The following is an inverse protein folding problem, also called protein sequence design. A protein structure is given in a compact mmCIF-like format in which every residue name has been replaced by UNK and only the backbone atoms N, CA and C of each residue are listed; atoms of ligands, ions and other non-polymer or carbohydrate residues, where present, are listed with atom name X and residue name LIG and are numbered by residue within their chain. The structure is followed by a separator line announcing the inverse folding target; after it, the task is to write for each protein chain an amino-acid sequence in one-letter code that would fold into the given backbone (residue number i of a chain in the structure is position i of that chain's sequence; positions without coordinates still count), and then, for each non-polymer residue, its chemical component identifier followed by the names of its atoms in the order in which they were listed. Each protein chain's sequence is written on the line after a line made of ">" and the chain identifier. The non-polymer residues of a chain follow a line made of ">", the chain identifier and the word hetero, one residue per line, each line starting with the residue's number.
data_IF_154172858382
#
_entry.id   IF_154172858382
#
_cell.length_a   1.000
_cell.length_b   1.000
_cell.length_c   1.000
_cell.angle_alpha   90.00
_cell.angle_beta   90.00
_cell.angle_gamma   90.00
#
_symmetry.space_group_name_H-M   'P 1'
#
loop_
_entity.id
_entity.type
_entity.pdbx_description
1 polymer ?
#
# COMPACT_ATOMS: atom_id res chain seq x y z
N UNK A 1 -9.10 9.43 -74.33
CA UNK A 1 -10.47 8.26 -75.00
C UNK A 1 -11.54 8.01 -73.57
N UNK A 2 -12.49 8.25 -74.23
CA UNK A 2 -13.45 7.73 -73.21
C UNK A 2 -14.15 6.20 -73.54
N UNK A 3 -14.88 5.71 -72.67
CA UNK A 3 -15.57 4.48 -72.82
C UNK A 3 -15.18 3.04 -72.05
N UNK A 4 -15.76 2.27 -71.54
CA UNK A 4 -17.65 2.32 -70.89
C UNK A 4 -17.79 1.37 -70.08
N UNK A 5 -18.23 1.51 -68.97
CA UNK A 5 -19.52 0.50 -68.34
C UNK A 5 -19.53 -0.63 -68.16
N UNK A 6 -19.83 -1.37 -66.96
CA UNK A 6 -20.47 -2.53 -67.02
C UNK A 6 -20.95 -2.60 -65.40
N UNK A 7 -22.04 -2.55 -65.21
CA UNK A 7 -22.61 -2.45 -63.50
C UNK A 7 -23.62 -4.19 -64.04
N UNK A 8 -23.55 -4.63 -62.96
CA UNK A 8 -24.61 -5.66 -62.21
C UNK A 8 -25.38 -4.77 -60.75
N UNK A 9 -26.54 -4.66 -61.28
CA UNK A 9 -27.19 -4.36 -60.29
C UNK A 9 -27.87 -6.03 -59.59
N UNK A 10 -28.37 -5.39 -58.09
CA UNK A 10 -29.74 -6.22 -57.18
C UNK A 10 -28.79 -7.41 -56.68
N UNK A 11 -28.67 -7.40 -55.19
CA UNK A 11 -29.68 -7.97 -54.33
C UNK A 11 -29.58 -7.33 -53.28
N UNK A 12 -30.74 -6.80 -52.70
CA UNK A 12 -30.70 -6.05 -51.61
C UNK A 12 -31.13 -6.91 -50.29
N UNK A 13 -29.71 -7.38 -49.24
CA UNK A 13 -30.77 -8.26 -48.22
C UNK A 13 -30.47 -6.72 -46.75
N UNK A 14 -32.15 -6.31 -47.02
CA UNK A 14 -32.27 -5.52 -45.48
C UNK A 14 -32.08 -6.55 -44.37
N UNK A 15 -31.27 -6.84 -43.40
CA UNK A 15 -30.66 -6.85 -41.64
C UNK A 15 -30.51 -5.93 -41.49
N UNK A 16 -31.41 -5.62 -40.29
CA UNK A 16 -31.34 -4.24 -39.35
C UNK A 16 -29.77 -4.71 -38.63
N UNK A 17 -29.56 -3.97 -37.98
CA UNK A 17 -28.61 -3.15 -37.17
C UNK A 17 -27.05 -2.60 -36.83
N UNK A 18 -27.35 -1.21 -36.87
CA UNK A 18 -26.74 -0.07 -35.84
C UNK A 18 -25.30 -0.17 -36.49
N UNK A 19 -24.75 1.05 -37.04
CA UNK A 19 -23.04 1.18 -37.25
C UNK A 19 -22.80 1.74 -35.35
N UNK A 20 -21.53 1.35 -35.43
CA UNK A 20 -20.96 1.17 -33.97
C UNK A 20 -19.22 0.95 -33.94
N UNK A 21 -18.66 2.24 -33.78
CA UNK A 21 -17.09 2.20 -34.03
C UNK A 21 -16.22 1.36 -33.42
N UNK A 22 -15.21 1.19 -34.05
CA UNK A 22 -13.65 0.51 -33.44
C UNK A 22 -13.20 0.90 -32.26
N UNK A 23 -14.22 -0.06 -30.74
CA UNK A 23 -13.44 0.20 -29.88
C UNK A 23 -12.19 -0.28 -30.09
N UNK A 24 -11.19 0.43 -30.03
CA UNK A 24 -9.83 0.22 -28.95
C UNK A 24 -10.07 -0.09 -27.75
N UNK A 25 -9.14 -0.64 -27.17
CA UNK A 25 -9.36 -0.80 -25.41
C UNK A 25 -9.19 0.51 -24.95
N UNK A 26 -10.66 0.74 -24.76
CA UNK A 26 -10.46 2.52 -23.63
C UNK A 26 -9.68 2.11 -22.87
N UNK A 27 -9.16 3.12 -21.46
CA UNK A 27 -8.66 2.70 -20.08
C UNK A 27 -9.98 2.56 -19.34
N UNK A 28 -9.78 1.13 -18.66
CA UNK A 28 -10.63 0.82 -17.80
C UNK A 28 -11.04 1.01 -16.17
N UNK A 29 -11.84 1.97 -16.25
CA UNK A 29 -11.99 2.78 -14.92
C UNK A 29 -11.76 1.59 -13.74
N UNK A 30 -11.16 1.59 -13.11
CA UNK A 30 -11.03 0.86 -11.91
C UNK A 30 -12.30 1.49 -11.15
N UNK A 31 -13.28 0.98 -11.13
CA UNK A 31 -15.15 0.94 -10.32
C UNK A 31 -14.29 0.48 -9.24
N UNK A 32 -14.24 1.66 -8.10
CA UNK A 32 -13.71 1.24 -6.70
C UNK A 32 -12.21 1.92 -6.53
N UNK A 33 -10.88 1.99 -6.46
CA UNK A 33 -10.37 2.58 -6.38
C UNK A 33 -9.85 3.98 -6.59
N UNK A 34 -9.48 4.31 -5.38
CA UNK A 34 -9.46 5.94 -5.18
C UNK A 34 -8.00 6.29 -6.15
N UNK A 35 -8.57 7.26 -7.28
CA UNK A 35 -7.83 7.76 -7.62
C UNK A 35 -6.01 8.46 -7.59
N UNK A 36 -5.01 8.37 -8.00
CA UNK A 36 -3.88 8.46 -7.03
C UNK A 36 -3.41 10.10 -6.94
N UNK A 37 -4.41 10.76 -7.57
CA UNK A 37 -4.64 12.28 -7.00
C UNK A 37 -5.06 12.33 -5.73
N UNK A 38 -5.88 11.65 -5.33
CA UNK A 38 -7.26 11.81 -4.28
C UNK A 38 -6.07 11.17 -3.22
N UNK A 39 -5.62 9.78 -3.55
CA UNK A 39 -5.11 9.18 -2.60
C UNK A 39 -3.67 9.81 -2.20
N UNK A 40 -2.66 11.12 -2.93
CA UNK A 40 -1.69 12.06 -2.32
C UNK A 40 -2.39 13.10 -1.65
N UNK A 41 -3.33 13.71 -2.28
CA UNK A 41 -4.14 14.37 -1.13
C UNK A 41 -4.56 14.28 0.06
N UNK A 42 -4.76 12.72 0.09
CA UNK A 42 -5.26 12.10 1.51
C UNK A 42 -3.86 11.74 2.40
N UNK A 43 -2.90 12.01 1.75
CA UNK A 43 -1.41 11.59 2.86
C UNK A 43 -1.23 12.37 4.13
N UNK A 44 -0.88 12.71 4.73
CA UNK A 44 -0.69 13.59 6.23
C UNK A 44 0.04 14.23 5.59
N UNK A 45 -0.02 15.44 6.22
CA UNK A 45 0.88 16.78 5.90
C UNK A 45 1.46 17.47 7.81
N UNK A 46 2.56 18.30 7.66
CA UNK A 46 2.62 18.78 8.66
C UNK A 46 1.42 19.38 9.84
N UNK A 47 0.72 20.08 9.13
CA UNK A 47 -0.24 20.52 9.73
C UNK A 47 -1.50 19.54 10.05
N UNK A 48 -1.56 18.50 9.60
CA UNK A 48 -2.64 17.51 9.78
C UNK A 48 -2.36 16.90 11.34
N UNK A 49 -1.34 16.68 11.97
CA UNK A 49 -1.29 16.51 13.51
C UNK A 49 -0.36 17.14 14.40
N UNK A 50 -0.38 17.93 15.34
CA UNK A 50 0.40 18.53 16.11
C UNK A 50 1.91 17.66 16.75
N UNK A 51 2.89 18.64 16.46
CA UNK A 51 4.40 18.00 16.78
C UNK A 51 5.00 16.87 16.29
N UNK A 52 3.76 16.68 14.46
CA UNK A 52 4.35 15.89 13.78
C UNK A 52 5.16 16.55 12.50
N UNK A 53 6.26 16.34 11.82
CA UNK A 53 6.62 16.39 10.50
C UNK A 53 6.66 15.29 9.69
N UNK A 54 6.02 15.61 8.49
CA UNK A 54 5.87 14.81 7.41
C UNK A 54 6.43 15.57 6.08
N UNK A 55 7.67 14.77 6.02
CA UNK A 55 8.72 14.65 4.48
C UNK A 55 7.79 13.69 3.21
N UNK A 56 7.29 13.56 2.25
CA UNK A 56 6.72 13.45 1.03
C UNK A 56 8.09 12.43 0.88
N UNK A 57 7.35 11.37 0.24
CA UNK A 57 8.51 10.33 -0.46
C UNK A 57 8.83 11.00 -1.76
N UNK A 58 10.36 10.99 -2.22
CA UNK A 58 10.58 11.35 -3.65
C UNK A 58 10.59 10.68 -4.34
N UNK A 59 10.35 9.27 -4.08
CA UNK A 59 10.80 8.29 -5.08
C UNK A 59 9.44 7.36 -4.94
N UNK A 60 8.91 6.20 -5.35
CA UNK A 60 8.82 5.41 -5.17
C UNK A 60 9.24 3.97 -4.53
N UNK A 61 11.13 3.72 -4.57
CA UNK A 61 11.32 3.27 -4.38
C UNK A 61 12.18 2.92 -3.17
N UNK A 62 11.96 4.80 -2.31
CA UNK A 62 12.15 5.14 -1.09
C UNK A 62 11.07 4.58 -0.02
N UNK A 63 10.01 3.70 -0.99
CA UNK A 63 8.40 3.36 -0.29
C UNK A 63 8.56 1.65 0.16
N UNK A 64 9.28 1.16 -1.26
CA UNK A 64 8.90 -0.29 -1.65
C UNK A 64 9.66 -0.26 -2.40
N UNK A 65 10.65 -1.78 -1.24
CA UNK A 65 12.06 -2.85 -2.56
C UNK A 65 11.24 -3.34 -3.62
N UNK A 66 12.00 -3.84 -4.58
CA UNK A 66 12.20 -4.85 -5.37
C UNK A 66 11.03 -6.05 -4.87
N UNK A 67 10.49 -6.71 -5.69
CA UNK A 67 9.97 -8.34 -5.70
C UNK A 67 11.11 -8.89 -4.59
N UNK A 68 10.33 -9.78 -3.77
CA UNK A 68 11.34 -10.66 -2.60
C UNK A 68 10.79 -11.81 -2.29
N UNK A 69 10.94 -12.96 -2.15
CA UNK A 69 10.46 -14.20 -2.12
C UNK A 69 10.95 -14.39 -0.44
N UNK A 70 10.03 -14.89 0.54
CA UNK A 70 10.23 -15.67 1.19
C UNK A 70 10.81 -16.87 1.25
N UNK A 71 11.62 -17.65 2.10
CA UNK A 71 12.02 -19.21 1.83
C UNK A 71 11.12 -20.11 2.51
N UNK A 72 9.62 -19.19 3.49
CA UNK A 72 8.60 -19.57 3.73
C UNK A 72 7.32 -19.25 3.16
N UNK A 73 6.52 -19.86 2.84
CA UNK A 73 5.18 -19.74 2.14
C UNK A 73 4.04 -18.55 2.73
N UNK A 74 4.35 -18.92 4.06
CA UNK A 74 3.53 -18.89 5.12
C UNK A 74 3.89 -17.35 5.69
N UNK A 75 4.82 -16.87 5.26
CA UNK A 75 5.84 -15.66 5.59
C UNK A 75 5.93 -14.46 4.85
N UNK A 76 5.46 -15.02 3.33
CA UNK A 76 5.27 -14.13 2.46
C UNK A 76 4.40 -12.61 2.31
N UNK A 77 3.15 -12.97 2.85
CA UNK A 77 1.78 -11.33 3.05
C UNK A 77 3.27 -10.24 3.94
N UNK A 78 3.79 -11.17 5.15
CA UNK A 78 4.68 -10.33 5.66
C UNK A 78 6.03 -8.99 5.04
N UNK A 79 6.42 -10.38 4.09
CA UNK A 79 7.22 -9.84 2.78
C UNK A 79 6.65 -8.45 1.91
N UNK A 80 5.67 -9.18 1.70
CA UNK A 80 4.54 -8.35 0.16
C UNK A 80 4.22 -7.28 0.40
N UNK A 81 3.99 -6.84 1.92
CA UNK A 81 3.66 -5.45 2.52
C UNK A 81 4.65 -4.68 2.05
N UNK A 82 5.87 -4.62 1.99
CA UNK A 82 7.12 -4.12 1.64
C UNK A 82 7.21 -4.38 0.37
N UNK A 83 6.91 -4.73 -0.61
CA UNK A 83 7.20 -5.19 -1.99
C UNK A 83 6.36 -4.32 -2.65
N UNK A 84 7.16 -3.87 -4.20
CA UNK A 84 6.53 -3.30 -5.48
C UNK A 84 6.02 -4.06 -6.18
N UNK A 85 5.84 -5.50 -5.58
CA UNK A 85 5.47 -6.74 -6.81
C UNK A 85 4.60 -7.56 -5.81
N UNK A 86 3.60 -7.00 -5.20
CA UNK A 86 2.96 -8.06 -4.28
C UNK A 86 1.97 -9.01 -4.45
N UNK A 87 1.65 -10.07 -4.28
CA UNK A 87 0.46 -10.79 -4.60
C UNK A 87 -0.74 -9.93 -5.10
N UNK A 88 -1.33 -8.84 -4.11
CA UNK A 88 -2.32 -7.99 -4.03
C UNK A 88 -2.03 -6.90 -4.65
N UNK A 89 -1.68 -6.97 -6.26
CA UNK A 89 -1.27 -5.50 -6.50
C UNK A 89 -2.02 -4.02 -6.46
N UNK A 90 -1.13 -3.29 -5.35
CA UNK A 90 -1.67 -1.80 -5.43
C UNK A 90 -1.54 -1.15 -6.51
N UNK A 91 -3.48 -0.80 -6.79
CA UNK A 91 -3.46 0.03 -7.57
C UNK A 91 -2.86 1.44 -7.85
N UNK A 92 -2.71 1.75 -7.32
CA UNK A 92 -1.32 3.30 -6.67
C UNK A 92 -1.25 3.25 -5.48
N UNK A 93 -0.19 3.99 -5.16
CA UNK A 93 0.70 4.21 -3.72
C UNK A 93 1.47 5.61 -3.57
N UNK A 94 1.41 5.95 -2.86
CA UNK A 94 2.18 7.17 -2.22
C UNK A 94 2.77 7.09 -0.70
N UNK A 95 3.65 8.12 0.07
CA UNK A 95 3.80 7.80 1.39
C UNK A 95 4.69 8.97 1.60
N UNK A 96 5.24 8.98 3.19
CA UNK A 96 5.79 9.94 3.56
C UNK A 96 6.95 9.32 4.82
N UNK A 97 7.71 9.80 5.35
CA UNK A 97 8.44 9.65 6.70
C UNK A 97 7.97 10.97 7.19
N UNK A 98 6.93 10.39 8.45
CA UNK A 98 6.62 10.89 9.55
C UNK A 98 7.50 10.85 10.80
N UNK A 99 7.95 12.22 11.03
CA UNK A 99 8.70 12.01 12.92
C UNK A 99 7.58 12.82 13.43
N UNK A 100 7.49 11.93 14.98
CA UNK A 100 6.87 12.27 16.20
C UNK A 100 7.62 13.29 16.78
N UNK A 101 7.49 14.71 17.19
CA UNK A 101 8.82 15.34 17.80
C UNK A 101 7.73 15.35 18.94
N UNK A 102 7.11 15.05 19.35
CA UNK A 102 6.37 14.65 21.09
C UNK A 102 7.90 14.55 22.10
N UNK A 103 8.04 13.97 21.66
CA UNK A 103 9.64 13.21 22.80
C UNK A 103 10.19 14.65 23.63
N UNK A 104 10.66 14.41 24.73
CA UNK A 104 11.21 15.59 25.51
C UNK A 104 12.95 15.05 25.20
N UNK A 105 12.97 14.22 24.90
CA UNK A 105 14.43 13.32 24.31
C UNK A 105 14.62 13.65 22.85
N UNK A 106 15.19 14.41 22.37
CA UNK A 106 15.70 14.31 21.22
C UNK A 106 16.31 13.54 20.55
N UNK A 107 16.44 12.56 21.18
CA UNK A 107 17.62 11.28 20.35
C UNK A 107 16.52 10.19 20.99
N UNK A 108 15.30 10.38 21.27
CA UNK A 108 14.58 9.09 21.21
C UNK A 108 13.23 9.79 20.25
N UNK A 109 13.25 10.39 19.26
CA UNK A 109 12.60 10.41 18.07
C UNK A 109 12.10 9.17 17.16
N UNK A 110 10.43 9.50 17.30
CA UNK A 110 9.63 8.15 16.66
C UNK A 110 9.56 8.05 15.09
N UNK A 111 10.01 7.77 13.93
CA UNK A 111 9.87 7.96 13.06
C UNK A 111 9.48 7.05 12.08
N UNK A 112 8.19 7.32 11.58
CA UNK A 112 7.49 6.19 10.58
C UNK A 112 7.78 6.56 8.93
N UNK A 113 8.15 5.29 8.38
CA UNK A 113 7.90 5.49 6.98
C UNK A 113 6.36 4.77 6.33
N UNK A 114 5.36 5.67 6.17
CA UNK A 114 4.26 5.07 5.92
C UNK A 114 4.17 5.28 4.57
N UNK A 115 3.16 4.33 4.02
CA UNK A 115 2.75 4.27 2.84
C UNK A 115 1.01 4.19 2.74
N UNK A 116 0.36 4.91 2.04
CA UNK A 116 -0.69 4.36 1.76
C UNK A 116 -1.03 3.94 0.43
N UNK A 117 -1.77 3.24 0.33
CA UNK A 117 -2.10 2.66 -1.16
C UNK A 117 -3.88 2.25 -1.43
N UNK A 118 -4.62 2.25 -2.65
CA UNK A 118 -5.41 1.70 -3.01
C UNK A 118 -5.80 0.44 -3.89
N UNK A 119 -6.40 -0.07 -3.88
CA UNK A 119 -6.82 -1.57 -4.01
C UNK A 119 -7.92 -1.59 -5.37
N UNK A 120 -7.80 -2.26 -5.78
CA UNK A 120 -9.26 -2.93 -6.71
C UNK A 120 -10.13 -3.23 -4.87
N UNK A 121 -11.60 -3.26 -5.49
CA UNK A 121 -12.77 -3.33 -4.52
C UNK A 121 -12.51 -5.29 -3.87
N UNK A 122 -11.80 -5.20 -2.53
CA UNK A 122 -12.93 -6.49 -2.05
C UNK A 122 -10.28 -6.50 -1.74
N UNK A 123 -9.79 -6.58 -2.73
CA UNK A 123 -8.45 -6.55 -2.50
C UNK A 123 -7.34 -6.31 -1.03
N UNK A 124 -7.58 -5.14 -0.39
CA UNK A 124 -7.45 -4.38 0.63
C UNK A 124 -7.48 -5.15 1.38
N UNK A 125 -8.92 -5.77 1.73
CA UNK A 125 -9.59 -6.78 3.35
C UNK A 125 -8.48 -8.21 2.76
N UNK A 126 -8.30 -8.34 1.24
CA UNK A 126 -7.55 -9.90 1.39
C UNK A 126 -6.00 -9.91 2.05
N UNK A 127 -5.87 -8.56 1.61
CA UNK A 127 -4.22 -8.19 1.87
C UNK A 127 -4.26 -7.92 3.46
N UNK A 128 -5.22 -7.36 4.00
CA UNK A 128 -4.87 -7.45 5.42
C UNK A 128 -5.30 -9.20 6.75
N UNK A 129 -6.92 -9.82 5.80
CA UNK A 129 -6.93 -10.87 6.20
C UNK A 129 -5.34 -11.74 6.05
N UNK A 130 -5.16 -11.97 4.96
CA UNK A 130 -3.54 -12.47 4.73
C UNK A 130 -2.86 -12.43 5.46
N UNK A 131 -2.42 -10.66 5.61
CA UNK A 131 -1.28 -10.64 6.75
C UNK A 131 -1.73 -10.67 7.93
N UNK A 132 -2.69 -10.70 8.43
CA UNK A 132 -2.79 -11.18 9.86
C UNK A 132 -2.94 -12.58 10.47
N UNK A 133 -3.06 -13.74 9.26
CA UNK A 133 -2.98 -15.08 8.97
C UNK A 133 -1.51 -15.16 8.74
N UNK A 134 -0.73 -14.53 8.57
CA UNK A 134 0.70 -14.51 8.30
C UNK A 134 1.84 -14.49 9.46
N UNK A 135 1.24 -12.92 9.93
CA UNK A 135 1.50 -12.98 11.33
C UNK A 135 1.67 -13.92 12.89
N UNK A 136 0.12 -14.35 12.83
CA UNK A 136 -0.27 -15.59 13.53
C UNK A 136 1.14 -16.95 13.54
N UNK A 137 1.34 -16.77 12.13
CA UNK A 137 1.67 -18.52 11.82
C UNK A 137 3.54 -18.16 11.44
N UNK A 138 4.09 -16.80 10.99
CA UNK A 138 4.93 -16.69 10.55
C UNK A 138 5.85 -16.20 11.92
N UNK A 139 6.50 -16.75 12.24
CA UNK A 139 7.67 -16.37 13.79
C UNK A 139 8.84 -15.50 13.42
N UNK A 140 9.92 -16.06 11.88
CA UNK A 140 11.30 -16.31 11.33
C UNK A 140 10.83 -16.16 9.96
N UNK A 141 11.68 -15.59 8.76
CA UNK A 141 11.83 -15.99 7.70
C UNK A 141 12.90 -15.78 7.23
N UNK A 142 13.58 -16.01 6.27
CA UNK A 142 14.68 -15.15 5.57
C UNK A 142 14.60 -15.20 4.31
N UNK A 143 15.19 -13.84 3.77
CA UNK A 143 15.28 -13.69 1.99
C UNK A 143 16.28 -13.52 1.35
N UNK A 144 16.96 -13.55 0.10
CA UNK A 144 17.79 -13.29 -0.41
C UNK A 144 17.77 -12.07 -1.17
N UNK A 145 19.00 -11.37 -0.88
CA UNK A 145 19.08 -9.71 -1.34
C UNK A 145 20.49 -9.52 -1.93
N UNK A 146 20.46 -9.12 -3.28
CA UNK A 146 21.53 -9.16 -3.96
C UNK A 146 23.22 -10.11 -3.71
N UNK A 147 22.37 -11.31 -3.38
CA UNK A 147 23.14 -12.20 -2.92
C UNK A 147 23.42 -12.45 -1.77
N UNK A 148 23.04 -11.28 -0.70
CA UNK A 148 23.24 -11.98 0.49
C UNK A 148 21.63 -12.51 1.19
N UNK A 149 21.66 -13.67 2.12
CA UNK A 149 20.76 -13.91 2.78
C UNK A 149 20.71 -13.16 3.82
N UNK A 150 19.79 -12.88 4.02
CA UNK A 150 18.88 -12.02 5.70
C UNK A 150 17.91 -12.94 6.18
N UNK A 151 18.18 -12.45 7.58
CA UNK A 151 17.38 -13.33 8.64
C UNK A 151 16.07 -12.26 9.25
N UNK A 152 15.25 -12.49 9.45
CA UNK A 152 14.02 -12.09 10.24
C UNK A 152 13.15 -12.97 11.15
N UNK A 153 13.48 -11.74 12.50
CA UNK A 153 12.25 -12.65 13.34
C UNK A 153 11.03 -11.64 13.39
N UNK A 154 9.88 -11.83 13.28
CA UNK A 154 8.59 -11.59 13.47
C UNK A 154 7.78 -12.24 14.50
N UNK A 155 6.89 -11.04 15.33
CA UNK A 155 6.39 -11.14 16.37
C UNK A 155 4.84 -9.95 16.14
N UNK A 156 3.68 -10.93 17.12
CA UNK A 156 2.38 -9.88 16.86
C UNK A 156 2.84 -8.71 17.53
N UNK A 157 1.85 -7.77 17.24
CA UNK A 157 2.18 -6.67 18.68
C UNK A 157 1.01 -6.00 19.02
N UNK A 158 0.28 -5.51 20.44
CA UNK A 158 -0.87 -5.07 20.46
C UNK A 158 -1.28 -3.70 19.65
N UNK A 159 -2.20 -4.43 18.93
CA UNK A 159 -3.09 -3.76 17.94
C UNK A 159 -4.45 -2.80 18.96
N UNK A 160 -3.76 -1.45 18.74
CA UNK A 160 -4.78 -0.43 19.00
C UNK A 160 -6.25 -0.45 18.90
N UNK A 161 -7.71 -0.40 19.65
CA UNK A 161 -8.56 -0.78 19.23
C UNK A 161 -8.78 0.46 18.58
N UNK A 162 -9.91 -0.15 17.18
CA UNK A 162 -10.98 1.17 16.90
C UNK A 162 -9.97 1.91 15.94
N UNK A 163 -9.23 1.70 15.19
CA UNK A 163 -8.16 1.62 14.41
C UNK A 163 -8.85 1.28 12.48
N UNK A 164 -9.47 2.61 12.17
CA UNK A 164 -10.12 1.83 10.60
C UNK A 164 -11.01 0.66 10.58
N UNK A 165 -11.22 -0.09 9.70
CA UNK A 165 -11.94 -1.02 9.22
C UNK A 165 -11.57 -2.63 9.42
N UNK A 166 -10.18 -2.31 9.76
CA UNK A 166 -9.45 -3.78 10.32
C UNK A 166 -8.07 -3.65 10.38
N UNK A 167 -7.62 -3.82 11.38
CA UNK A 167 -5.62 -3.43 11.11
C UNK A 167 -5.04 -4.51 11.79
N UNK A 168 -3.51 -4.63 11.29
CA UNK A 168 -2.58 -5.14 11.99
C UNK A 168 -1.65 -4.88 12.57
N UNK A 169 -1.03 -5.62 13.71
CA UNK A 169 0.27 -4.65 13.60
C UNK A 169 1.30 -5.50 14.44
N UNK A 170 2.34 -5.71 14.18
CA UNK A 170 3.33 -6.63 14.80
C UNK A 170 5.08 -6.45 14.92
N UNK A 171 5.81 -6.75 15.44
CA UNK A 171 7.25 -6.53 15.11
C UNK A 171 8.01 -7.18 13.80
N UNK A 172 8.66 -6.51 13.57
CA UNK A 172 9.94 -7.34 12.54
C UNK A 172 11.26 -7.04 12.49
N UNK A 173 12.43 -7.65 12.42
CA UNK A 173 13.45 -7.09 12.12
C UNK A 173 14.46 -8.11 12.27
N UNK A 174 15.53 -7.50 11.50
CA UNK A 174 16.74 -8.51 10.91
C UNK A 174 17.42 -8.98 12.32
N UNK A 175 17.68 -10.20 12.63
CA UNK A 175 18.29 -11.18 13.74
C UNK A 175 19.61 -10.49 13.84
N UNK A 176 20.55 -10.45 12.44
CA UNK A 176 21.82 -9.94 13.16
C UNK A 176 22.09 -8.42 13.43
N UNK A 177 21.13 -7.56 12.98
CA UNK A 177 21.05 -5.98 13.75
C UNK A 177 20.46 -6.39 15.14
N UNK A 178 19.93 -7.10 15.86
CA UNK A 178 19.04 -7.12 17.32
C UNK A 178 18.14 -5.75 17.31
N UNK A 179 17.95 -4.86 18.75
CA UNK A 179 17.34 -4.13 18.62
C UNK A 179 17.51 -2.84 17.30
N UNK A 180 18.35 -2.80 17.24
CA UNK A 180 18.62 -1.32 16.14
C UNK A 180 17.84 -1.81 14.34
N UNK A 181 17.73 -3.46 14.49
CA UNK A 181 17.44 -3.79 12.76
C UNK A 181 15.56 -3.78 13.60
N UNK A 182 15.30 -3.70 14.69
CA UNK A 182 13.33 -3.75 14.87
C UNK A 182 12.55 -2.71 14.74
N UNK A 183 11.54 -2.86 13.73
CA UNK A 183 10.56 -1.69 13.23
C UNK A 183 9.46 -2.71 14.52
N UNK A 184 8.50 -1.97 14.21
CA UNK A 184 6.85 -1.80 14.67
C UNK A 184 5.97 -1.86 13.56
N UNK A 185 5.27 -2.35 13.01
CA UNK A 185 4.57 -2.36 11.78
C UNK A 185 2.95 -1.85 12.12
N UNK A 186 2.54 -1.10 11.68
CA UNK A 186 0.99 -1.34 12.08
C UNK A 186 0.22 -1.05 10.67
N UNK A 187 -0.67 -1.57 9.77
CA UNK A 187 -1.41 -1.59 9.00
C UNK A 187 -2.78 -1.17 9.01
N UNK A 188 -3.57 -0.19 8.36
CA UNK A 188 -4.88 -0.29 8.31
C UNK A 188 -5.65 0.28 7.27
N UNK A 189 -6.65 -0.94 7.18
CA UNK A 189 -7.56 -0.35 6.29
C UNK A 189 -8.76 0.34 6.55
N UNK A 190 -8.86 1.29 5.62
CA UNK A 190 -10.34 2.24 5.10
C UNK A 190 -10.79 1.50 3.51
N UNK A 191 -12.28 1.00 3.76
CA UNK A 191 -12.56 0.97 2.46
C UNK A 191 -11.61 0.01 2.04
N UNK A 192 -11.35 0.15 0.34
CA UNK A 192 -10.39 -0.69 -0.30
C UNK A 192 -9.25 0.10 -0.55
N UNK A 193 -8.86 0.79 0.55
CA UNK A 193 -7.32 1.53 0.76
C UNK A 193 -6.89 0.80 2.63
N UNK A 194 -5.38 1.39 2.06
CA UNK A 194 -5.05 0.71 3.34
C UNK A 194 -3.54 2.47 4.07
N UNK A 195 -3.36 2.28 4.99
CA UNK A 195 -2.19 2.94 5.71
C UNK A 195 -1.50 2.05 6.09
N UNK A 196 -0.27 1.53 5.88
CA UNK A 196 0.90 1.22 6.49
C UNK A 196 1.91 1.81 6.94
N UNK A 197 2.46 1.64 8.36
CA UNK A 197 3.55 2.36 9.16
C UNK A 197 4.88 1.39 9.57
N UNK A 198 5.94 1.58 9.27
CA UNK A 198 7.08 0.88 9.80
C UNK A 198 7.84 1.80 10.62
N UNK A 199 7.57 1.87 11.68
CA UNK A 199 7.87 2.49 13.08
C UNK A 199 9.20 2.52 13.56
N UNK A 200 10.12 2.99 14.10
CA UNK A 200 11.25 2.98 14.86
C UNK A 200 11.16 4.33 15.58
N UNK A 201 12.30 3.97 16.43
CA UNK A 201 12.78 5.08 17.20
C UNK A 201 14.55 4.94 17.06
N UNK A 202 15.30 6.31 17.59
CA UNK A 202 16.37 6.46 17.01
C UNK A 202 17.47 6.58 18.42
N UNK A 203 16.44 6.42 19.12
CA UNK A 203 17.00 5.22 20.22
C UNK A 203 17.59 3.83 20.07
N UNK A 204 16.74 3.36 19.41
CA UNK A 204 16.49 1.48 19.31
C UNK A 204 15.57 1.00 19.99
N UNK A 205 15.28 1.75 21.02
CA UNK A 205 14.42 0.85 22.06
C UNK A 205 12.63 0.90 21.10
N UNK A 206 12.27 -0.17 21.70
CA UNK A 206 10.72 -0.77 20.88
C UNK A 206 9.93 0.76 20.88
N UNK A 207 9.48 0.80 19.41
CA UNK A 207 8.91 1.60 19.11
C UNK A 207 7.16 1.57 19.66
N UNK A 208 6.90 2.98 19.03
CA UNK A 208 5.00 2.72 19.64
C UNK A 208 4.39 3.55 18.26
N UNK A 209 3.85 3.48 17.48
CA UNK A 209 2.78 4.39 17.01
C UNK A 209 2.16 5.26 17.28
N UNK A 210 2.16 6.82 17.79
CA UNK A 210 1.18 7.42 18.49
C UNK A 210 -0.65 7.47 18.17
N UNK A 211 -1.60 7.23 18.17
CA UNK A 211 -3.01 6.90 18.13
C UNK A 211 -3.39 7.90 16.99
N UNK A 212 -3.30 8.94 17.34
CA UNK A 212 -3.56 10.71 16.71
C UNK A 212 -3.28 10.49 14.89
N UNK A 213 -1.96 10.26 14.80
CA UNK A 213 -1.37 9.51 13.80
C UNK A 213 -1.99 8.81 12.49
N UNK A 214 -2.00 7.41 12.88
CA UNK A 214 -3.28 6.56 12.56
C UNK A 214 -4.28 7.22 11.86
N UNK A 215 -5.14 7.42 13.05
CA UNK A 215 -6.64 8.14 13.58
C UNK A 215 -6.65 8.88 11.91
N UNK A 216 -5.80 10.35 11.93
CA UNK A 216 -5.59 11.46 11.20
C UNK A 216 -5.79 10.91 9.43
N UNK A 217 -4.89 9.87 8.90
CA UNK A 217 -4.75 9.19 8.37
C UNK A 217 -5.64 8.30 7.52
N UNK A 218 -6.30 7.69 8.57
CA UNK A 218 -7.36 6.93 7.96
C UNK A 218 -8.69 7.72 7.57
N UNK A 219 -8.83 8.75 8.45
CA UNK A 219 -9.92 9.90 8.35
C UNK A 219 -9.65 10.71 6.99
N UNK A 220 -8.33 10.47 6.73
CA UNK A 220 -8.55 11.51 5.25
C UNK A 220 -8.38 10.22 4.02
N UNK A 221 -8.20 8.94 4.15
CA UNK A 221 -8.23 8.16 3.16
C UNK A 221 -9.87 7.98 3.18
N UNK A 222 -10.50 7.94 4.02
CA UNK A 222 -12.76 8.05 3.98
C UNK A 222 -12.52 9.09 3.36
N UNK A 223 -12.62 10.30 3.68
CA UNK A 223 -12.82 11.77 3.04
C UNK A 223 -11.83 11.44 1.14
N UNK A 224 -11.30 10.57 0.69
CA UNK A 224 -10.58 10.60 -0.70
C UNK A 224 -11.58 9.61 -1.18
N UNK A 225 -11.96 8.66 -0.60
CA UNK A 225 -13.31 7.82 -0.82
C UNK A 225 -14.26 8.66 -1.35
N UNK A 226 -15.06 8.92 -0.48
CA UNK A 226 -16.25 9.20 -0.80
C UNK A 226 -16.27 10.63 -1.83
N UNK A 227 -15.11 11.26 -1.94
CA UNK A 227 -15.07 12.16 -3.40
C UNK A 227 -14.93 11.59 -5.02
N UNK A 228 -14.96 10.12 -5.02
CA UNK A 228 -14.77 9.41 -6.14
C UNK A 228 -15.98 9.11 -6.69
#
# INVERSE_FOLDING_TARGET
>A
MAAAVLLPALALATACGGGGGKEGPGPVKASGAVPIAKLTSALLTSSDVPHVQVLPAGSKDQLLGAAQKADTAACQPIVDQWSSQPKHPRQVYTGAMVTDTTDKDKGAKTISLTVVASYKAGDAKAVLDELAAAVAACHQYSLVRGGVTTHFAVAPATAEAGLGDQQVSYTVGDTAKGAAGQVLVTVVRAGDTTAAFETLRADHKPASLRRTIPVKQVAKLRTAAEAG
#
